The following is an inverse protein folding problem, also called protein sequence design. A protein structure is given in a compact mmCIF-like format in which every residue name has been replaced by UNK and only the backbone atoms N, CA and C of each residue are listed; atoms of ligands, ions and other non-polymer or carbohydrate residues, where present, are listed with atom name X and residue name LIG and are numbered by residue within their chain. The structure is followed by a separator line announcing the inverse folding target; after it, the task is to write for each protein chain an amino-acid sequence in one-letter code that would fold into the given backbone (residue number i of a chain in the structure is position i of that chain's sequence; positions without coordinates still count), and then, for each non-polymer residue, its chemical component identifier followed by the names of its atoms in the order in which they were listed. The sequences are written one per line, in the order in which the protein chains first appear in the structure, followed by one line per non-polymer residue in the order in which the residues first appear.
data_IF_219999223466
#
_entry.id   IF_219999223466
#
_cell.length_a   1.000
_cell.length_b   1.000
_cell.length_c   1.000
_cell.angle_alpha   90.00
_cell.angle_beta   90.00
_cell.angle_gamma   90.00
#
_symmetry.space_group_name_H-M   'P 1'
#
loop_
_entity.id
_entity.type
_entity.pdbx_description
1 polymer ?
#
# COMPACT_ATOMS: atom_id res chain seq x y z
N UNK A 1 -5.84 -10.18 16.68
CA UNK A 1 -4.89 -8.67 16.65
C UNK A 1 -4.96 -8.34 17.81
N UNK A 2 -3.12 -8.75 18.23
CA UNK A 2 -3.38 -7.71 19.74
C UNK A 2 -2.82 -6.58 19.98
N UNK A 3 -3.84 -5.91 20.28
CA UNK A 3 -3.42 -4.17 20.57
C UNK A 3 -2.78 -4.45 22.22
N UNK A 4 -1.62 -3.72 21.58
CA UNK A 4 -0.34 -3.52 23.14
C UNK A 4 -1.22 -2.04 23.98
N UNK A 5 -0.86 -2.85 25.08
CA UNK A 5 -1.80 -0.85 25.85
C UNK A 5 -0.97 0.06 25.50
N UNK A 6 -1.65 1.53 25.41
CA UNK A 6 -0.99 2.35 25.20
C UNK A 6 -0.91 3.46 26.16
N UNK A 7 -0.31 4.06 26.65
CA UNK A 7 -0.97 5.08 27.75
C UNK A 7 -0.91 6.35 26.85
N UNK A 8 -2.02 6.96 27.16
CA UNK A 8 -2.84 8.52 26.91
C UNK A 8 -3.12 9.14 27.69
N UNK A 9 -2.68 10.31 28.04
CA UNK A 9 -3.25 11.40 28.86
C UNK A 9 -4.81 11.85 28.12
N UNK A 10 -5.73 11.68 28.59
CA UNK A 10 -7.35 11.66 28.05
C UNK A 10 -7.47 12.82 29.06
N UNK A 11 -8.16 13.85 28.55
CA UNK A 11 -8.85 15.10 29.37
C UNK A 11 -10.06 14.97 29.32
N UNK A 12 -11.22 15.23 30.09
CA UNK A 12 -12.58 15.06 30.08
C UNK A 12 -13.12 16.38 29.15
N UNK A 13 -12.40 17.31 29.01
CA UNK A 13 -12.77 18.22 28.02
C UNK A 13 -12.85 18.02 26.42
N UNK A 14 -12.62 16.83 25.71
CA UNK A 14 -12.64 16.06 24.96
C UNK A 14 -13.21 16.88 23.53
N UNK A 15 -13.85 17.68 23.90
CA UNK A 15 -14.13 18.59 22.48
C UNK A 15 -13.43 18.28 21.49
N UNK A 16 -13.54 18.85 20.03
CA UNK A 16 -12.47 18.71 19.33
C UNK A 16 -12.48 20.51 19.43
N UNK A 17 -11.20 20.90 19.35
CA UNK A 17 -11.27 22.59 19.13
C UNK A 17 -10.89 23.19 17.90
N UNK A 18 -10.89 22.09 16.98
CA UNK A 18 -11.21 22.05 15.35
C UNK A 18 -11.63 20.61 14.63
N UNK A 19 -12.62 21.24 13.93
CA UNK A 19 -13.17 20.23 12.76
C UNK A 19 -12.79 20.52 11.67
N UNK A 20 -11.95 20.00 10.72
CA UNK A 20 -12.18 20.32 9.32
C UNK A 20 -12.30 18.90 8.35
N UNK A 21 -12.41 19.77 7.13
CA UNK A 21 -13.22 18.37 6.29
C UNK A 21 -12.15 18.71 4.94
N UNK A 22 -11.72 17.61 4.68
CA UNK A 22 -11.16 17.75 3.23
C UNK A 22 -12.15 17.31 1.66
N UNK A 23 -12.27 18.31 1.60
CA UNK A 23 -13.51 18.40 0.02
C UNK A 23 -12.67 18.67 -1.13
N UNK A 24 -12.91 17.43 -2.61
CA UNK A 24 -12.32 17.87 -3.41
C UNK A 24 -13.65 17.39 -4.34
N UNK A 25 -13.72 18.00 -5.93
CA UNK A 25 -14.27 17.90 -7.19
C UNK A 25 -13.71 17.04 -7.68
N UNK A 26 -12.86 17.20 -8.17
CA UNK A 26 -11.61 16.59 -8.92
C UNK A 26 -10.68 15.18 -8.44
N UNK A 27 -10.92 14.99 -7.01
CA UNK A 27 -9.58 14.16 -6.49
C UNK A 27 -10.40 13.21 -5.67
N UNK A 28 -9.99 12.11 -6.05
CA UNK A 28 -10.51 10.63 -4.98
C UNK A 28 -10.29 10.76 -3.95
N UNK A 29 -11.38 10.41 -3.21
CA UNK A 29 -11.28 10.67 -1.63
C UNK A 29 -10.28 9.53 -0.93
N UNK A 30 -9.92 8.26 -1.76
CA UNK A 30 -8.46 7.98 -1.49
C UNK A 30 -7.49 8.64 -1.19
N UNK A 31 -7.44 9.33 -2.30
CA UNK A 31 -6.16 10.63 -2.42
C UNK A 31 -6.19 11.60 -1.69
N UNK A 32 -7.20 12.08 -1.00
CA UNK A 32 -7.51 12.49 -0.21
C UNK A 32 -7.37 12.44 1.63
N UNK A 33 -7.57 10.98 1.53
CA UNK A 33 -7.12 10.16 2.89
C UNK A 33 -6.19 10.30 2.95
N UNK A 34 -5.31 9.98 2.02
CA UNK A 34 -3.76 9.80 2.29
C UNK A 34 -3.29 10.92 2.05
N UNK A 35 -3.58 11.80 1.64
CA UNK A 35 -2.91 13.36 2.32
C UNK A 35 -2.94 13.92 3.38
N UNK A 36 -4.59 13.67 4.12
CA UNK A 36 -4.80 14.12 5.69
C UNK A 36 -4.55 12.80 6.26
N UNK A 37 -3.64 12.14 6.34
CA UNK A 37 -2.75 11.10 6.83
C UNK A 37 -1.36 10.62 6.50
N UNK A 38 -1.27 11.47 5.41
CA UNK A 38 0.48 11.21 5.77
C UNK A 38 1.25 12.65 5.87
N UNK A 39 0.15 14.13 5.24
CA UNK A 39 0.78 14.87 5.34
C UNK A 39 -0.11 16.26 6.11
N UNK A 40 -1.02 16.34 6.28
CA UNK A 40 -1.92 17.09 7.26
C UNK A 40 -1.93 16.84 9.00
N UNK A 41 -1.97 15.37 8.56
CA UNK A 41 -2.14 14.68 10.39
C UNK A 41 -0.92 14.92 11.04
N UNK A 42 0.53 14.66 10.56
CA UNK A 42 1.50 14.69 10.85
C UNK A 42 2.38 16.06 10.92
N UNK A 43 1.55 16.99 10.01
CA UNK A 43 2.45 18.55 9.86
C UNK A 43 0.91 19.26 11.29
N UNK A 44 0.17 18.57 11.54
CA UNK A 44 -0.61 19.16 12.87
C UNK A 44 -0.17 18.85 14.41
N UNK A 45 0.02 17.56 13.97
CA UNK A 45 1.21 16.75 15.20
C UNK A 45 2.18 17.79 15.84
N UNK A 46 2.81 17.91 14.89
CA UNK A 46 4.32 18.91 15.06
C UNK A 46 3.97 20.37 15.95
N UNK A 47 2.68 20.52 15.87
CA UNK A 47 2.09 22.02 16.65
C UNK A 47 2.37 22.06 17.97
N UNK A 48 2.80 22.75 18.95
CA UNK A 48 3.11 22.74 20.22
C UNK A 48 1.39 23.24 20.82
N UNK A 49 1.26 21.89 21.89
CA UNK A 49 -0.06 21.89 22.55
C UNK A 49 -0.93 21.34 21.69
N UNK A 50 -0.73 21.12 20.59
CA UNK A 50 -1.99 19.25 20.14
C UNK A 50 -1.76 18.57 20.21
N UNK A 51 -2.18 17.65 21.22
CA UNK A 51 -2.55 16.25 21.89
C UNK A 51 -2.64 15.27 21.14
N UNK A 52 -3.97 15.10 19.54
CA UNK A 52 -4.49 14.29 19.16
C UNK A 52 -5.01 14.92 17.68
N UNK A 53 -4.32 14.32 16.71
CA UNK A 53 -5.10 14.40 15.39
C UNK A 53 -5.97 13.24 15.07
N UNK A 54 -6.97 12.94 14.67
CA UNK A 54 -7.98 11.96 14.34
C UNK A 54 -8.94 12.22 13.07
N UNK A 55 -8.47 11.32 12.36
CA UNK A 55 -9.30 11.53 10.26
C UNK A 55 -10.38 10.51 10.83
N UNK A 56 -11.45 10.95 10.71
CA UNK A 56 -12.61 10.45 10.56
C UNK A 56 -13.28 9.79 8.60
N UNK A 57 -14.14 8.61 8.60
CA UNK A 57 -14.44 8.60 6.97
C UNK A 57 -13.40 8.12 6.49
N UNK A 58 -12.11 7.21 7.04
CA UNK A 58 -10.72 6.80 6.24
C UNK A 58 -11.42 5.89 4.99
N UNK A 59 -11.21 6.19 4.07
CA UNK A 59 -11.43 5.17 2.87
C UNK A 59 -9.79 4.90 2.35
N UNK A 60 -9.15 3.55 2.97
CA UNK A 60 -8.12 3.48 2.71
C UNK A 60 -7.94 2.78 1.39
N UNK A 61 -7.21 3.25 -0.16
CA UNK A 61 -7.03 2.10 -1.17
C UNK A 61 -6.49 1.06 -1.02
N UNK A 62 -7.30 0.15 -1.93
CA UNK A 62 -7.12 -0.66 -1.70
C UNK A 62 -7.39 -1.86 -3.41
N UNK A 63 -6.00 -2.23 -3.68
CA UNK A 63 -6.30 -2.69 -5.24
C UNK A 63 -7.03 -4.28 -5.35
N UNK A 64 -8.23 -3.76 -6.17
CA UNK A 64 -8.92 -4.97 -6.47
C UNK A 64 -8.44 -5.64 -7.72
N UNK A 65 -8.76 -7.25 -7.50
CA UNK A 65 -7.86 -8.04 -8.60
C UNK A 65 -9.16 -8.78 -8.99
N UNK A 66 -9.58 -8.56 -9.95
CA UNK A 66 -10.61 -9.59 -10.79
C UNK A 66 -10.12 -10.34 -11.66
N UNK A 67 -10.55 -11.26 -11.50
CA UNK A 67 -9.78 -12.65 -12.67
C UNK A 67 -11.02 -13.34 -13.40
N UNK A 68 -10.76 -13.74 -14.78
CA UNK A 68 -11.15 -14.25 -15.74
C UNK A 68 -10.54 -15.69 -15.66
N UNK A 69 -11.46 -17.04 -14.88
CA UNK A 69 -10.94 -18.23 -14.76
C UNK A 69 -11.00 -18.95 -16.40
N UNK A 70 -11.39 -18.18 -17.22
CA UNK A 70 -11.72 -19.03 -18.61
C UNK A 70 -9.86 -18.58 -19.04
N UNK A 71 -9.47 -17.27 -18.78
CA UNK A 71 -8.13 -16.94 -19.44
C UNK A 71 -7.45 -17.57 -18.49
N UNK A 72 -7.46 -18.02 -17.58
CA UNK A 72 -6.18 -18.60 -16.56
C UNK A 72 -6.18 -19.90 -17.28
N UNK A 73 -7.25 -20.54 -17.22
CA UNK A 73 -7.90 -22.18 -17.77
C UNK A 73 -7.06 -21.92 -19.32
N UNK A 74 -6.85 -20.95 -19.85
CA UNK A 74 -6.67 -21.50 -21.42
C UNK A 74 -5.36 -21.06 -21.56
N UNK A 75 -4.72 -20.48 -20.53
CA UNK A 75 -2.98 -20.64 -20.12
C UNK A 75 -1.93 -21.36 -19.39
N UNK A 76 -3.26 -22.23 -18.79
CA UNK A 76 -2.65 -23.53 -17.84
C UNK A 76 -2.24 -22.45 -16.39
N UNK A 77 -2.69 -21.68 -16.01
CA UNK A 77 -2.40 -20.79 -14.66
C UNK A 77 -3.50 -21.50 -13.50
N UNK A 78 -3.47 -21.77 -12.80
CA UNK A 78 -4.05 -22.14 -11.59
C UNK A 78 -3.93 -20.76 -10.40
N UNK A 79 -5.16 -20.97 -9.84
CA UNK A 79 -5.46 -19.81 -8.94
C UNK A 79 -4.38 -19.63 -7.88
N UNK A 80 -4.19 -20.68 -7.76
CA UNK A 80 -3.11 -20.61 -6.13
C UNK A 80 -1.88 -20.44 -6.75
N UNK A 81 -1.67 -20.28 -7.96
CA UNK A 81 -0.12 -19.82 -8.89
C UNK A 81 -0.02 -18.61 -8.65
N UNK A 82 -1.54 -18.19 -8.94
CA UNK A 82 -1.62 -17.28 -9.24
C UNK A 82 -1.77 -15.82 -7.73
N UNK A 83 -2.08 -16.36 -6.84
CA UNK A 83 -2.23 -15.88 -5.41
C UNK A 83 -0.41 -15.88 -4.84
N UNK A 84 -0.17 -17.08 -5.06
CA UNK A 84 1.24 -16.89 -4.72
C UNK A 84 2.59 -15.70 -5.30
N UNK A 85 2.26 -15.51 -7.12
CA UNK A 85 2.69 -14.73 -7.44
C UNK A 85 2.71 -13.28 -6.82
N UNK A 86 1.07 -12.68 -7.01
CA UNK A 86 0.87 -11.96 -6.00
C UNK A 86 1.52 -11.33 -4.77
N UNK A 87 1.42 -12.33 -3.56
CA UNK A 87 2.10 -12.61 -2.53
C UNK A 87 3.52 -12.56 -2.74
N UNK A 88 3.78 -12.96 -3.91
CA UNK A 88 5.20 -12.61 -3.71
C UNK A 88 5.88 -11.29 -4.18
N UNK A 89 4.94 -10.99 -5.14
CA UNK A 89 5.29 -9.29 -5.77
C UNK A 89 5.36 -8.12 -4.78
N UNK A 90 4.66 -8.41 -3.87
CA UNK A 90 4.62 -6.93 -2.61
C UNK A 90 5.35 -7.92 -1.33
N UNK A 91 6.78 -8.28 -1.93
CA UNK A 91 8.39 -8.34 -0.88
C UNK A 91 9.39 -7.57 -0.93
N UNK A 92 8.97 -6.83 0.54
CA UNK A 92 10.42 -5.62 0.41
C UNK A 92 11.64 -5.85 0.90
N UNK A 93 12.12 -7.25 0.01
CA UNK A 93 13.21 -7.98 0.10
C UNK A 93 14.34 -7.30 -0.31
N UNK A 94 15.39 -6.71 0.30
CA UNK A 94 17.22 -6.54 0.02
C UNK A 94 17.48 -7.57 -1.00
N UNK A 95 17.71 -6.72 -2.16
CA UNK A 95 18.80 -8.20 -3.24
C UNK A 95 19.85 -8.62 -2.95
N UNK A 96 20.49 -7.54 -1.67
CA UNK A 96 21.49 -8.20 -1.63
C UNK A 96 22.23 -6.90 -1.06
N UNK A 97 23.86 -7.02 -1.24
CA UNK A 97 24.65 -6.22 -0.18
C UNK A 97 26.08 -6.14 -0.95
N UNK A 98 26.32 -5.18 -2.04
CA UNK A 98 27.62 -5.01 -3.02
C UNK A 98 28.76 -4.50 -2.28
N UNK A 99 29.72 -5.05 -1.78
CA UNK A 99 30.98 -4.77 -0.52
C UNK A 99 32.25 -4.64 -1.10
N UNK A 100 32.78 -3.48 -0.93
CA UNK A 100 34.34 -3.27 -1.48
C UNK A 100 34.69 -3.25 0.05
N UNK A 101 36.46 -3.17 0.24
CA UNK A 101 37.01 -2.70 1.16
C UNK A 101 37.11 -1.47 2.19
N UNK A 102 36.26 -0.26 1.41
CA UNK A 102 36.05 0.53 2.03
C UNK A 102 34.54 1.29 2.19
N UNK A 103 33.45 0.47 1.74
CA UNK A 103 32.24 0.60 1.71
C UNK A 103 30.80 -0.52 1.56
N UNK A 104 30.09 -1.01 2.07
CA UNK A 104 29.40 -1.50 2.08
C UNK A 104 27.86 -0.93 1.32
N UNK A 105 27.37 -0.99 0.18
CA UNK A 105 25.78 -0.69 -0.16
C UNK A 105 25.12 -1.47 -0.43
N UNK A 106 23.69 -1.63 0.35
CA UNK A 106 22.78 -2.65 0.26
C UNK A 106 22.03 -2.18 -1.24
N UNK A 107 21.65 -2.91 -1.61
CA UNK A 107 20.69 -2.85 -2.98
C UNK A 107 19.90 -3.40 -2.50
N UNK A 108 18.74 -2.11 -2.60
CA UNK A 108 17.35 -2.29 -2.43
C UNK A 108 16.03 -1.74 -4.13
N UNK A 109 15.18 -2.62 -3.95
CA UNK A 109 14.33 -2.43 -4.86
C UNK A 109 12.99 -2.05 -4.27
N UNK A 110 12.52 -1.12 -4.87
CA UNK A 110 11.05 -0.97 -4.21
C UNK A 110 10.10 -1.79 -5.45
N UNK A 111 9.70 -2.81 -4.98
CA UNK A 111 8.86 -3.86 -5.34
C UNK A 111 7.22 -3.31 -5.23
N UNK A 112 6.81 -2.46 -4.30
CA UNK A 112 5.87 -1.95 -3.84
C UNK A 112 4.72 -1.72 -5.09
N UNK A 113 3.99 -2.37 -5.41
CA UNK A 113 3.28 -2.05 -5.95
C UNK A 113 1.69 -1.46 -5.01
N UNK A 114 1.86 -0.14 -5.81
CA UNK A 114 1.02 0.74 -5.16
C UNK A 114 -0.24 1.22 -5.66
N UNK A 115 -0.63 0.86 -7.08
CA UNK A 115 -1.49 1.18 -7.80
C UNK A 115 -2.05 -0.04 -8.61
N UNK A 116 -3.56 0.13 -9.34
CA UNK A 116 -3.30 -0.92 -10.31
C UNK A 116 -2.96 -1.18 -11.40
N UNK A 117 -2.07 0.00 -12.29
CA UNK A 117 -1.19 -0.17 -13.21
C UNK A 117 0.45 -1.05 -12.66
N UNK A 118 0.59 -0.82 -11.66
CA UNK A 118 1.72 -1.97 -11.27
C UNK A 118 1.26 -3.43 -11.03
N UNK A 119 0.09 -3.44 -10.47
CA UNK A 119 -0.74 -5.04 -10.15
C UNK A 119 -0.81 -5.72 -12.14
N UNK A 120 -1.31 -4.81 -12.67
CA UNK A 120 -1.75 -4.70 -14.47
C UNK A 120 -0.28 -5.71 -14.99
N UNK A 121 1.10 -5.52 -14.50
CA UNK A 121 1.75 -5.35 -15.13
C UNK A 121 3.02 -6.28 -14.23
N UNK A 122 2.64 -7.06 -13.69
CA UNK A 122 2.60 -8.02 -12.68
C UNK A 122 2.74 -9.36 -13.52
N UNK A 123 4.08 -9.88 -13.39
CA UNK A 123 4.19 -11.48 -14.11
C UNK A 123 3.96 -12.56 -13.35
N UNK A 124 2.92 -13.23 -13.86
CA UNK A 124 2.46 -14.39 -13.09
C UNK A 124 2.78 -15.17 -13.12
N UNK A 125 3.32 -15.76 -14.39
CA UNK A 125 3.80 -16.68 -14.92
C UNK A 125 4.41 -16.57 -15.95
N UNK A 126 5.56 -17.83 -16.81
CA UNK A 126 6.33 -17.46 -17.79
C UNK A 126 5.99 -19.31 -18.86
N UNK A 127 6.04 -19.20 -19.71
CA UNK A 127 5.00 -20.34 -20.51
C UNK A 127 5.70 -20.33 -21.78
N UNK A 128 6.46 -20.92 -22.00
CA UNK A 128 7.29 -20.86 -23.89
C UNK A 128 8.39 -20.08 -23.70
N UNK A 129 8.91 -18.96 -22.77
CA UNK A 129 9.61 -18.15 -22.90
C UNK A 129 8.73 -16.81 -23.09
N UNK A 130 7.27 -16.89 -23.38
CA UNK A 130 6.57 -15.17 -22.88
C UNK A 130 6.32 -15.10 -21.67
N UNK A 131 6.43 -14.33 -21.12
CA UNK A 131 6.06 -13.76 -19.91
C UNK A 131 4.47 -13.40 -20.03
N UNK A 132 3.62 -14.00 -19.06
CA UNK A 132 2.08 -13.77 -18.74
C UNK A 132 2.06 -12.84 -17.42
N UNK A 133 1.08 -11.45 -17.82
CA UNK A 133 1.01 -10.42 -17.13
C UNK A 133 -0.54 -10.85 -16.66
N UNK A 134 -0.65 -10.32 -15.25
CA UNK A 134 -2.14 -10.18 -14.43
C UNK A 134 -2.71 -9.54 -15.33
N UNK A 135 -2.77 -8.33 -15.98
CA UNK A 135 -3.66 -7.63 -17.08
C UNK A 135 -3.97 -8.62 -18.02
N UNK A 136 -3.73 -9.77 -18.60
CA UNK A 136 -4.09 -10.27 -19.55
C UNK A 136 -4.84 -11.60 -19.08
N UNK A 137 -5.04 -11.46 -17.56
CA UNK A 137 -6.25 -12.41 -17.03
C UNK A 137 -7.11 -12.18 -16.41
N UNK A 138 -6.82 -10.36 -16.07
CA UNK A 138 -8.21 -9.45 -14.95
C UNK A 138 -8.94 -9.08 -16.21
#
# INVERSE_FOLDING_TARGET
IEVWPSYRKVNPADAPILLMSLVSDTVPLTDLDAFAENVISPSLSTIDGVAQVSIYGQQKYAVRIQIDPTALAARGISIDQLQTAVASANSNTPLGVLQNDKQQLTITANTQLNNAAGFANLIIATKDGHPVRLGDVT
#
